data_IF_511484292692
#
_entry.id   IF_511484292692
#
_cell.length_a   1.000
_cell.length_b   1.000
_cell.length_c   1.000
_cell.angle_alpha   90.00
_cell.angle_beta   90.00
_cell.angle_gamma   90.00
#
_symmetry.space_group_name_H-M   'P 1'
#
loop_
_entity.id
_entity.type
_entity.pdbx_description
1 polymer ?
#
# COMPACT_ATOMS: atom_id res chain seq x y z
N UNK A 1 -8.61 30.15 -21.24
CA UNK A 1 -9.26 29.10 -21.74
C UNK A 1 -8.84 28.49 -20.21
N UNK A 2 -9.54 27.85 -19.48
CA UNK A 2 -9.75 27.41 -17.89
C UNK A 2 -9.62 25.94 -18.56
N UNK A 3 -8.17 25.01 -18.12
CA UNK A 3 -8.32 24.26 -17.94
C UNK A 3 -9.29 23.09 -18.07
N UNK A 4 -10.13 22.71 -19.26
CA UNK A 4 -10.98 21.38 -18.75
C UNK A 4 -10.40 19.93 -17.69
N UNK A 5 -11.05 20.33 -16.86
CA UNK A 5 -10.50 19.23 -15.88
C UNK A 5 -11.61 17.76 -16.11
N UNK A 6 -11.31 16.96 -17.08
CA UNK A 6 -12.07 15.97 -17.82
C UNK A 6 -12.24 14.97 -16.45
N UNK A 7 -11.06 14.64 -15.00
CA UNK A 7 -12.25 14.13 -14.11
C UNK A 7 -13.35 14.69 -13.17
N UNK A 8 -13.52 16.25 -13.35
CA UNK A 8 -14.70 16.73 -12.76
C UNK A 8 -16.14 16.51 -13.27
N UNK A 9 -15.27 16.75 -15.04
CA UNK A 9 -16.02 16.62 -16.14
C UNK A 9 -17.12 15.42 -15.82
N UNK A 10 -16.28 13.89 -16.09
CA UNK A 10 -16.75 12.83 -15.90
C UNK A 10 -17.38 12.80 -14.30
N UNK A 11 -16.69 13.47 -13.46
CA UNK A 11 -17.83 12.90 -12.01
C UNK A 11 -18.88 13.66 -11.69
N UNK A 12 -19.05 15.31 -12.63
CA UNK A 12 -20.33 15.51 -12.84
C UNK A 12 -21.66 14.97 -13.35
N UNK A 13 -20.93 14.07 -14.30
CA UNK A 13 -21.67 13.39 -15.76
C UNK A 13 -22.52 11.90 -14.53
N UNK A 14 -21.58 11.72 -13.73
CA UNK A 14 -22.21 10.49 -13.00
C UNK A 14 -22.40 10.87 -11.57
N UNK A 15 -22.59 12.01 -11.06
CA UNK A 15 -23.55 12.66 -9.69
C UNK A 15 -24.71 13.15 -10.27
N UNK A 16 -24.72 14.12 -11.62
CA UNK A 16 -26.21 14.94 -11.72
C UNK A 16 -26.49 14.84 -13.01
N UNK A 17 -27.42 14.14 -13.64
CA UNK A 17 -27.31 14.25 -15.21
C UNK A 17 -27.71 15.65 -15.32
N UNK A 18 -27.44 16.32 -15.59
CA UNK A 18 -28.28 17.68 -16.14
C UNK A 18 -29.71 16.94 -16.91
N UNK A 19 -30.64 17.13 -16.56
CA UNK A 19 -31.68 17.23 -17.08
C UNK A 19 -32.00 18.30 -18.11
N UNK A 20 -31.40 18.68 -18.91
CA UNK A 20 -32.17 19.57 -20.16
C UNK A 20 -32.73 18.86 -21.29
N UNK A 21 -33.84 19.01 -21.88
CA UNK A 21 -34.36 18.91 -22.59
C UNK A 21 -33.75 19.88 -24.07
N UNK A 22 -32.75 18.72 -24.95
CA UNK A 22 -32.19 19.27 -26.06
C UNK A 22 -33.17 19.79 -26.92
N UNK A 23 -34.10 19.36 -27.25
CA UNK A 23 -34.98 19.13 -28.38
C UNK A 23 -35.91 20.30 -28.09
N UNK A 24 -36.32 20.36 -27.14
CA UNK A 24 -37.27 21.46 -26.63
C UNK A 24 -36.69 22.67 -26.45
N UNK A 25 -35.49 23.14 -26.17
CA UNK A 25 -34.82 24.15 -25.84
C UNK A 25 -34.15 24.56 -27.58
N UNK A 26 -33.98 23.72 -28.30
CA UNK A 26 -33.63 23.79 -29.40
C UNK A 26 -35.02 24.59 -30.56
N UNK A 27 -36.39 23.98 -30.00
CA UNK A 27 -37.70 24.22 -30.56
C UNK A 27 -38.19 25.87 -30.12
N UNK A 28 -37.84 26.34 -29.13
CA UNK A 28 -37.64 27.57 -28.49
C UNK A 28 -37.03 28.67 -29.22
N UNK A 29 -35.17 28.61 -29.41
CA UNK A 29 -34.76 29.18 -29.98
C UNK A 29 -35.13 29.37 -31.32
N UNK A 30 -35.48 28.49 -32.38
CA UNK A 30 -36.20 28.57 -33.93
C UNK A 30 -37.10 29.43 -33.70
N UNK A 31 -37.95 29.39 -32.75
CA UNK A 31 -39.31 30.30 -32.67
C UNK A 31 -38.87 31.50 -32.19
N UNK A 32 -38.03 31.68 -31.20
CA UNK A 32 -36.69 33.01 -30.91
C UNK A 32 -36.67 33.76 -32.29
N UNK A 33 -35.93 32.89 -32.95
CA UNK A 33 -35.24 33.77 -33.95
C UNK A 33 -36.16 33.42 -35.34
N UNK A 34 -37.49 33.05 -35.73
CA UNK A 34 -38.48 32.78 -36.07
C UNK A 34 -38.31 32.35 -37.57
N UNK A 35 -37.40 31.48 -37.60
CA UNK A 35 -36.92 30.59 -38.38
C UNK A 35 -37.10 29.04 -38.19
N UNK A 36 -37.54 28.50 -39.35
CA UNK A 36 -38.02 27.10 -39.74
C UNK A 36 -36.81 25.97 -39.23
N UNK A 37 -36.72 24.95 -38.40
CA UNK A 37 -36.12 24.15 -38.20
C UNK A 37 -35.44 23.91 -39.54
N UNK A 38 -35.44 22.99 -40.44
CA UNK A 38 -35.10 22.90 -41.79
C UNK A 38 -33.80 23.91 -41.96
N UNK A 39 -34.27 25.28 -41.98
CA UNK A 39 -33.51 26.54 -42.13
C UNK A 39 -32.13 26.53 -41.12
N UNK A 40 -32.51 26.05 -40.23
CA UNK A 40 -31.63 26.63 -38.61
C UNK A 40 -30.79 25.51 -39.33
N UNK A 41 -30.98 24.03 -39.35
CA UNK A 41 -30.02 23.23 -39.78
C UNK A 41 -29.08 23.50 -41.25
N UNK A 42 -29.51 23.92 -42.11
CA UNK A 42 -28.94 24.46 -43.06
C UNK A 42 -27.60 25.34 -42.99
N UNK A 43 -28.36 26.39 -42.11
CA UNK A 43 -27.47 27.81 -41.42
C UNK A 43 -26.47 27.56 -40.69
N UNK A 44 -26.59 26.08 -39.91
CA UNK A 44 -25.58 25.33 -39.02
C UNK A 44 -24.47 24.70 -39.81
N UNK A 45 -25.08 24.02 -40.75
CA UNK A 45 -24.74 23.06 -41.93
C UNK A 45 -24.17 22.05 -41.18
N UNK A 46 -25.45 21.43 -40.68
CA UNK A 46 -25.80 19.86 -40.58
C UNK A 46 -26.62 19.42 -40.57
N UNK A 47 -26.51 18.41 -41.22
CA UNK A 47 -27.39 17.77 -41.80
C UNK A 47 -28.85 16.99 -40.22
N UNK A 48 -30.42 16.65 -40.97
CA UNK A 48 -30.89 16.36 -39.81
C UNK A 48 -30.59 14.98 -39.06
N UNK A 49 -30.46 14.35 -39.79
CA UNK A 49 -29.76 12.82 -39.72
C UNK A 49 -28.74 12.91 -38.14
N UNK A 50 -27.81 14.06 -38.50
CA UNK A 50 -26.80 14.10 -37.86
C UNK A 50 -27.38 14.82 -36.26
N UNK A 51 -28.12 15.49 -36.59
CA UNK A 51 -28.58 16.31 -35.51
C UNK A 51 -29.14 15.71 -34.38
N UNK A 52 -30.60 14.80 -34.86
CA UNK A 52 -31.32 14.19 -34.22
C UNK A 52 -30.49 12.94 -33.73
N UNK A 53 -29.01 12.11 -34.36
CA UNK A 53 -28.69 11.86 -33.50
C UNK A 53 -27.47 11.93 -32.39
N UNK A 54 -27.29 13.25 -32.65
CA UNK A 54 -26.68 13.85 -31.69
C UNK A 54 -27.40 14.31 -30.39
N UNK A 55 -28.49 14.59 -30.73
CA UNK A 55 -29.31 15.16 -29.41
C UNK A 55 -30.10 14.03 -28.68
N UNK A 56 -30.51 12.76 -29.64
CA UNK A 56 -30.81 11.40 -29.20
C UNK A 56 -29.97 10.58 -28.30
N UNK A 57 -28.38 11.36 -28.61
CA UNK A 57 -27.27 10.35 -27.76
C UNK A 57 -27.13 8.59 -28.53
N UNK A 58 -27.77 8.91 -29.91
CA UNK A 58 -27.48 7.67 -30.79
C UNK A 58 -26.46 7.50 -31.59
N UNK A 59 -25.77 8.67 -31.57
CA UNK A 59 -24.52 8.89 -32.63
C UNK A 59 -23.37 8.29 -32.05
N UNK A 60 -22.91 7.45 -32.29
CA UNK A 60 -21.67 6.48 -31.96
C UNK A 60 -20.75 7.34 -31.82
N UNK A 61 -20.22 8.56 -32.92
CA UNK A 61 -19.14 8.92 -32.72
C UNK A 61 -19.47 10.78 -33.30
N UNK A 62 -19.69 11.60 -31.88
CA UNK A 62 -20.44 12.54 -32.46
C UNK A 62 -19.65 13.85 -32.34
N UNK A 63 -19.54 14.45 -33.67
CA UNK A 63 -18.33 15.47 -33.94
C UNK A 63 -18.33 16.66 -33.26
N UNK A 64 -17.06 17.18 -33.15
CA UNK A 64 -16.45 18.16 -31.89
C UNK A 64 -17.00 19.15 -32.46
N UNK A 65 -17.34 19.69 -33.67
CA UNK A 65 -17.69 20.37 -34.58
C UNK A 65 -19.00 21.08 -34.49
N UNK A 66 -19.72 19.78 -34.57
CA UNK A 66 -21.36 20.09 -34.50
C UNK A 66 -22.04 19.96 -32.97
N UNK A 67 -21.38 19.56 -32.10
CA UNK A 67 -21.44 19.56 -30.74
C UNK A 67 -21.19 21.34 -30.39
N UNK A 68 -19.98 22.02 -31.13
CA UNK A 68 -19.67 23.55 -30.75
C UNK A 68 -20.55 24.42 -31.53
N UNK A 69 -21.11 23.83 -32.80
CA UNK A 69 -22.33 24.75 -33.47
C UNK A 69 -23.52 24.46 -33.01
N UNK A 70 -24.25 23.66 -32.27
CA UNK A 70 -25.68 23.50 -31.87
C UNK A 70 -25.30 24.00 -30.23
N UNK A 71 -24.07 23.39 -29.52
CA UNK A 71 -23.68 24.59 -28.29
C UNK A 71 -24.53 26.46 -28.17
N UNK A 72 -23.14 26.59 -29.68
CA UNK A 72 -23.68 28.08 -29.78
C UNK A 72 -24.89 28.27 -30.41
N UNK A 73 -25.43 27.65 -30.85
CA UNK A 73 -27.11 27.90 -31.17
C UNK A 73 -28.58 28.34 -30.08
N UNK A 74 -28.06 27.08 -29.31
CA UNK A 74 -28.61 26.99 -28.16
C UNK A 74 -28.51 28.29 -26.92
N UNK A 75 -27.55 28.76 -27.27
CA UNK A 75 -26.58 29.37 -26.41
C UNK A 75 -26.58 29.01 -24.40
N UNK A 76 -25.82 27.60 -24.63
CA UNK A 76 -25.68 26.54 -23.96
C UNK A 76 -24.08 26.32 -24.02
N UNK A 77 -23.23 26.61 -22.66
CA UNK A 77 -21.94 26.44 -22.58
C UNK A 77 -21.08 25.33 -22.98
N UNK A 78 -20.09 25.07 -23.96
CA UNK A 78 -20.17 23.73 -24.43
C UNK A 78 -19.79 22.67 -23.81
N UNK A 79 -18.92 22.61 -21.85
CA UNK A 79 -19.18 22.05 -21.46
C UNK A 79 -20.30 21.63 -21.05
N UNK A 80 -21.22 22.23 -20.71
CA UNK A 80 -22.73 21.50 -20.20
C UNK A 80 -23.39 21.24 -21.48
N UNK A 81 -22.92 21.61 -22.41
CA UNK A 81 -23.94 20.49 -23.49
C UNK A 81 -23.13 19.70 -23.76
N UNK A 82 -21.50 19.61 -24.18
CA UNK A 82 -20.91 18.14 -24.11
C UNK A 82 -21.52 17.13 -22.92
N UNK A 83 -21.86 18.04 -21.78
CA UNK A 83 -21.98 16.43 -20.66
C UNK A 83 -23.67 16.40 -21.02
N UNK A 84 -24.35 16.98 -21.37
CA UNK A 84 -25.74 16.83 -21.85
C UNK A 84 -26.10 15.54 -23.13
N UNK A 85 -25.04 15.35 -24.06
CA UNK A 85 -24.74 14.87 -25.09
C UNK A 85 -24.24 13.32 -24.60
N UNK A 86 -23.43 13.42 -23.62
CA UNK A 86 -22.59 12.02 -23.42
C UNK A 86 -24.23 11.58 -22.30
N UNK A 87 -24.26 12.31 -21.16
CA UNK A 87 -25.58 11.80 -20.14
C UNK A 87 -26.84 10.72 -21.12
N UNK A 88 -27.12 11.72 -22.54
CA UNK A 88 -28.32 10.63 -23.44
C UNK A 88 -27.11 9.90 -24.52
N UNK A 89 -26.09 9.82 -24.46
CA UNK A 89 -25.32 8.80 -25.26
C UNK A 89 -25.74 7.51 -24.75
N UNK A 90 -25.86 6.17 -25.51
CA UNK A 90 -25.98 4.84 -25.33
C UNK A 90 -25.03 4.50 -24.08
N UNK A 91 -25.72 3.18 -23.57
CA UNK A 91 -25.44 2.80 -22.42
C UNK A 91 -23.31 2.40 -22.64
N UNK A 92 -23.65 2.26 -24.11
CA UNK A 92 -22.57 1.32 -24.86
C UNK A 92 -20.79 2.70 -24.39
N UNK A 93 -21.23 3.58 -24.94
CA UNK A 93 -20.46 4.62 -25.05
C UNK A 93 -20.22 5.26 -23.51
N UNK A 94 -20.98 5.53 -22.39
CA UNK A 94 -20.54 5.76 -21.23
C UNK A 94 -20.08 4.52 -20.63
N UNK A 95 -19.89 3.33 -20.98
CA UNK A 95 -19.51 1.42 -20.74
C UNK A 95 -17.95 1.86 -20.89
N UNK A 96 -17.63 2.50 -22.34
CA UNK A 96 -16.60 3.00 -22.47
C UNK A 96 -15.06 3.79 -21.89
N UNK A 97 -16.31 5.10 -21.56
CA UNK A 97 -15.52 5.94 -20.79
C UNK A 97 -14.83 5.35 -19.06
N UNK A 98 -16.36 4.70 -18.44
CA UNK A 98 -15.78 3.94 -17.43
C UNK A 98 -14.63 3.23 -17.61
N UNK A 99 -14.92 2.23 -18.55
CA UNK A 99 -14.02 1.22 -18.72
C UNK A 99 -12.32 2.11 -18.98
N UNK A 100 -12.36 3.28 -19.57
CA UNK A 100 -10.87 3.57 -20.00
C UNK A 100 -10.60 4.34 -18.05
N UNK A 101 -11.68 5.06 -17.87
CA UNK A 101 -11.63 5.15 -15.94
C UNK A 101 -10.50 4.14 -15.34
N UNK A 102 -11.27 2.96 -15.33
CA UNK A 102 -11.11 1.54 -14.44
C UNK A 102 -9.68 1.67 -14.75
N UNK A 103 -9.33 1.50 -16.22
CA UNK A 103 -8.16 1.06 -16.76
C UNK A 103 -6.76 2.34 -16.14
N UNK A 104 -7.33 3.51 -16.66
CA UNK A 104 -6.18 4.73 -15.70
C UNK A 104 -6.00 4.17 -14.23
N UNK A 105 -7.23 4.38 -13.55
CA UNK A 105 -6.79 4.11 -11.95
C UNK A 105 -5.84 3.04 -11.51
N UNK A 106 -6.24 1.16 -12.05
CA UNK A 106 -5.63 0.65 -11.85
C UNK A 106 -4.28 0.39 -12.71
N UNK A 107 -3.73 1.53 -13.38
CA UNK A 107 -2.17 1.47 -14.36
C UNK A 107 -1.75 2.75 -13.29
N UNK A 108 -2.43 3.52 -13.06
CA UNK A 108 -2.24 4.64 -12.30
C UNK A 108 -1.20 4.53 -10.90
N UNK A 109 -2.46 3.47 -9.93
CA UNK A 109 -2.28 3.42 -8.49
C UNK A 109 -1.31 1.42 -8.48
N UNK A 110 -1.51 0.74 -9.63
CA UNK A 110 -1.33 -0.60 -8.98
C UNK A 110 0.11 -1.03 -10.18
N UNK A 111 1.28 -1.92 -9.41
CA UNK A 111 2.13 -2.76 -9.81
C UNK A 111 1.36 -3.74 -10.79
N UNK A 112 0.13 -3.65 -11.67
CA UNK A 112 -0.69 -4.97 -12.49
C UNK A 112 0.21 -6.62 -12.71
N UNK A 113 1.58 -6.18 -13.39
CA UNK A 113 2.24 -7.24 -13.55
C UNK A 113 3.01 -8.00 -12.74
N UNK A 114 3.58 -6.98 -12.03
CA UNK A 114 4.16 -7.88 -10.68
C UNK A 114 3.28 -8.00 -9.55
N UNK A 115 1.87 -7.57 -9.19
CA UNK A 115 1.00 -7.97 -8.21
C UNK A 115 0.47 -9.27 -8.95
N UNK A 116 0.47 -9.71 -10.16
CA UNK A 116 0.42 -10.96 -10.51
C UNK A 116 1.38 -12.19 -10.08
N UNK A 117 2.37 -12.13 -10.39
CA UNK A 117 3.55 -12.60 -10.61
C UNK A 117 3.55 -13.12 -9.16
N UNK A 118 3.37 -12.12 -7.99
CA UNK A 118 3.59 -11.92 -6.40
C UNK A 118 1.70 -13.62 -6.13
N UNK A 119 1.18 -13.12 -7.06
CA UNK A 119 0.10 -14.27 -6.96
C UNK A 119 -1.20 -13.03 -6.34
N UNK A 120 -1.02 -11.73 -6.05
CA UNK A 120 -2.87 -10.78 -6.03
C UNK A 120 -3.31 -10.95 -6.67
N UNK A 121 -2.99 -11.09 -8.20
CA UNK A 121 -3.95 -10.97 -9.31
C UNK A 121 -3.75 -12.55 -9.41
N UNK A 122 -5.07 -12.57 -10.28
CA UNK A 122 -4.79 -13.89 -11.40
C UNK A 122 -4.72 -13.45 -12.73
N UNK A 123 -3.85 -14.82 -13.33
CA UNK A 123 -3.43 -14.37 -14.81
C UNK A 123 -4.48 -13.86 -15.87
N UNK A 124 -5.90 -14.04 -15.48
CA UNK A 124 -7.19 -13.21 -16.06
C UNK A 124 -7.08 -11.79 -15.52
N UNK A 125 -6.46 -11.08 -16.67
CA UNK A 125 -6.66 -9.23 -16.78
C UNK A 125 -7.71 -8.72 -17.04
N UNK A 126 -8.88 -9.44 -16.77
CA UNK A 126 -10.52 -8.53 -16.87
C UNK A 126 -10.43 -7.56 -15.74
N UNK A 127 -10.74 -6.21 -16.22
CA UNK A 127 -10.59 -5.40 -15.63
C UNK A 127 -11.22 -5.02 -14.53
N UNK A 128 -12.86 -5.62 -14.42
CA UNK A 128 -13.46 -5.43 -13.78
C UNK A 128 -13.46 -6.30 -12.29
N UNK A 129 -12.90 -7.28 -12.46
CA UNK A 129 -12.13 -8.60 -11.66
C UNK A 129 -11.53 -8.21 -11.04
N UNK A 130 -10.16 -7.53 -11.73
CA UNK A 130 -9.15 -6.96 -10.50
C UNK A 130 -9.40 -5.72 -9.69
N UNK A 131 -10.44 -4.79 -10.38
CA UNK A 131 -10.87 -3.41 -9.46
C UNK A 131 -11.51 -4.06 -8.16
N UNK A 132 -12.86 -4.92 -8.35
CA UNK A 132 -12.66 -5.55 -7.37
C UNK A 132 -12.03 -6.47 -6.64
N UNK A 133 -11.20 -7.35 -7.17
CA UNK A 133 -9.94 -7.72 -5.99
C UNK A 133 -9.32 -6.32 -5.44
N UNK A 134 -8.73 -5.17 -5.77
CA UNK A 134 -8.37 -4.27 -5.04
C UNK A 134 -9.39 -3.74 -4.40
N UNK A 135 -10.69 -3.36 -4.45
CA UNK A 135 -11.14 -2.66 -3.81
C UNK A 135 -11.78 -3.41 -2.52
N UNK A 136 -12.14 -4.68 -2.57
CA UNK A 136 -12.39 -5.89 -1.69
C UNK A 136 -11.04 -6.15 -1.30
N UNK A 137 -9.74 -6.57 -1.44
CA UNK A 137 -8.80 -6.35 -0.31
C UNK A 137 -8.35 -4.80 0.29
N UNK A 138 -8.46 -4.34 -0.11
CA UNK A 138 -8.71 -2.81 1.17
C UNK A 138 -9.95 -2.38 1.81
N UNK A 139 -11.07 -3.01 1.35
CA UNK A 139 -12.05 -2.59 2.03
C UNK A 139 -12.84 -1.61 1.38
N UNK A 140 -12.48 -1.26 0.15
CA UNK A 140 -13.21 -0.01 -0.31
C UNK A 140 -14.68 -0.17 -1.11
N UNK A 141 -15.51 0.38 -1.20
CA UNK A 141 -16.84 -0.01 -2.30
C UNK A 141 -16.78 0.55 -3.28
N UNK A 142 -15.66 1.88 -3.74
CA UNK A 142 -15.79 2.74 -5.07
C UNK A 142 -14.21 2.86 -5.39
N UNK A 143 -13.69 3.39 -6.47
CA UNK A 143 -12.97 3.77 -6.62
C UNK A 143 -12.64 5.39 -5.94
N UNK A 144 -13.66 6.20 -5.78
CA UNK A 144 -13.86 7.23 -5.49
C UNK A 144 -13.53 7.11 -3.49
N UNK A 145 -14.37 6.08 -3.24
CA UNK A 145 -13.89 5.59 -1.96
C UNK A 145 -12.14 5.54 -1.65
N UNK A 146 -11.85 4.49 -2.58
CA UNK A 146 -9.99 4.47 -2.62
C UNK A 146 -9.38 5.62 -2.42
N UNK A 147 -9.99 6.72 -3.73
CA UNK A 147 -9.25 7.65 -4.00
C UNK A 147 -9.31 9.18 -2.72
N UNK A 148 -10.36 9.05 -2.11
CA UNK A 148 -10.59 9.72 -1.04
C UNK A 148 -9.77 9.60 0.20
N UNK A 149 -9.47 8.23 0.06
CA UNK A 149 -8.45 7.81 1.18
C UNK A 149 -6.16 8.37 0.82
N UNK A 150 -6.81 8.39 -0.46
CA UNK A 150 -5.38 8.80 -0.87
C UNK A 150 -4.55 9.93 -0.33
N UNK A 151 -5.90 10.80 -0.23
CA UNK A 151 -5.53 11.95 0.87
C UNK A 151 -5.33 12.54 2.29
N UNK A 152 -5.04 10.94 2.68
CA UNK A 152 -4.19 11.28 3.80
C UNK A 152 -3.30 11.57 3.81
N UNK A 153 -2.20 12.60 4.91
CA UNK A 153 -1.16 12.71 4.84
C UNK A 153 -0.21 11.41 4.20
N UNK A 154 0.09 10.30 4.77
CA UNK A 154 0.38 9.32 3.97
C UNK A 154 0.94 9.22 2.59
N UNK A 155 0.41 9.66 1.66
CA UNK A 155 0.14 9.50 0.59
C UNK A 155 -0.32 10.06 -0.15
N UNK A 156 1.33 11.26 -0.48
CA UNK A 156 1.53 12.58 -1.34
C UNK A 156 0.92 12.30 -2.83
N UNK A 157 0.77 12.84 -3.89
CA UNK A 157 0.14 12.97 -4.49
C UNK A 157 1.42 12.94 -5.93
N UNK A 158 2.77 13.01 -5.49
CA UNK A 158 3.67 13.30 -6.78
C UNK A 158 3.88 12.23 -7.78
N UNK A 159 4.36 12.29 -9.15
CA UNK A 159 4.18 11.30 -10.17
C UNK A 159 5.28 9.96 -9.34
N UNK A 160 4.34 8.73 -9.61
CA UNK A 160 4.91 7.64 -8.89
C UNK A 160 5.65 6.73 -10.05
N UNK A 161 7.32 6.39 -9.72
CA UNK A 161 7.31 5.06 -10.54
C UNK A 161 7.03 3.87 -10.34
N UNK A 162 7.26 2.83 -10.70
CA UNK A 162 7.28 1.53 -10.74
C UNK A 162 7.33 1.37 -9.16
N UNK A 163 8.52 1.79 -8.89
CA UNK A 163 8.63 1.09 -6.97
C UNK A 163 7.70 1.92 -6.24
N UNK A 164 7.97 3.41 -6.84
CA UNK A 164 6.57 3.63 -5.54
C UNK A 164 5.61 3.17 -5.20
N UNK A 165 4.74 2.84 -6.67
CA UNK A 165 3.41 1.75 -6.36
C UNK A 165 3.53 0.80 -5.43
N UNK A 166 4.74 -0.50 -5.57
CA UNK A 166 4.81 -0.98 -5.12
C UNK A 166 5.09 -1.11 -3.47
N UNK A 167 5.91 -0.06 -3.12
CA UNK A 167 5.85 0.59 -1.37
C UNK A 167 4.74 1.37 -1.05
N UNK A 168 4.08 2.15 -1.93
CA UNK A 168 2.37 2.42 -1.38
C UNK A 168 1.95 0.95 -1.50
N UNK A 169 1.32 0.36 -2.24
CA UNK A 169 0.64 -0.69 -2.02
C UNK A 169 1.23 -1.53 -0.74
N UNK A 170 2.24 -1.62 -0.18
CA UNK A 170 2.75 -2.52 0.82
C UNK A 170 2.51 -1.40 2.11
N UNK A 171 3.01 -0.36 2.00
CA UNK A 171 2.38 1.12 3.46
C UNK A 171 0.95 0.88 3.68
N UNK A 172 0.50 1.29 2.60
CA UNK A 172 -1.36 1.17 2.52
C UNK A 172 -1.61 -0.07 3.37
N UNK A 173 -0.70 -1.02 2.97
CA UNK A 173 -1.96 -2.95 3.34
C UNK A 173 -1.47 -2.73 4.72
N UNK A 174 -0.30 -2.40 5.63
CA UNK A 174 0.24 -2.62 7.06
C UNK A 174 -0.80 -1.53 7.72
N UNK A 175 -0.59 -0.04 7.11
CA UNK A 175 -1.72 0.71 7.39
C UNK A 175 -3.14 0.49 8.14
N UNK A 176 -3.56 -0.01 6.84
CA UNK A 176 -4.90 -0.64 6.96
C UNK A 176 -5.00 -1.42 8.08
N UNK A 177 -3.91 -2.59 7.67
CA UNK A 177 -3.97 -3.90 9.03
C UNK A 177 -4.13 -3.47 10.37
N UNK A 178 -3.20 -2.41 10.64
CA UNK A 178 -3.09 -1.90 11.72
C UNK A 178 -4.53 -1.07 12.19
N UNK A 179 -5.45 -0.45 11.30
CA UNK A 179 -6.39 0.22 11.41
C UNK A 179 -7.53 -0.52 11.70
N UNK A 180 -7.46 -2.13 11.59
CA UNK A 180 -8.48 -2.83 11.71
C UNK A 180 -8.20 -3.49 13.00
N UNK A 181 -6.77 -3.89 13.26
CA UNK A 181 -6.44 -4.72 14.34
C UNK A 181 -6.76 -3.89 15.99
N UNK A 182 -6.66 -2.07 15.49
CA UNK A 182 -7.06 -1.71 16.53
C UNK A 182 -6.81 -2.11 18.15
N UNK A 183 -5.27 -1.31 18.41
CA UNK A 183 -4.84 -1.76 19.44
C UNK A 183 -5.63 -1.91 20.85
N UNK A 184 -6.11 -2.36 21.99
CA UNK A 184 -7.23 -1.49 22.43
C UNK A 184 -6.34 -0.86 23.73
N UNK A 185 -4.88 -1.66 24.15
CA UNK A 185 -4.28 -1.25 24.92
C UNK A 185 -3.38 -0.05 25.11
N UNK A 186 -3.39 0.93 26.07
CA UNK A 186 -2.50 1.89 26.00
C UNK A 186 -0.86 1.87 25.83
N UNK A 187 -0.60 2.73 24.86
CA UNK A 187 0.68 2.86 24.46
C UNK A 187 1.75 3.28 25.96
N UNK A 188 2.14 1.95 26.62
CA UNK A 188 3.60 2.21 27.45
C UNK A 188 4.70 2.26 27.57
N UNK A 189 5.57 3.19 26.91
CA UNK A 189 7.05 3.52 26.79
C UNK A 189 7.87 2.76 28.15
N UNK A 190 7.64 2.59 29.37
CA UNK A 190 8.12 2.38 30.13
C UNK A 190 8.36 0.44 30.28
N UNK A 191 7.12 0.44 29.87
CA UNK A 191 7.07 -0.91 30.11
C UNK A 191 7.28 -1.76 28.37
N UNK A 192 7.65 -1.03 27.73
CA UNK A 192 7.97 -1.33 26.44
C UNK A 192 9.89 -1.66 26.67
N UNK A 193 10.20 -0.63 27.31
CA UNK A 193 11.51 -0.83 28.21
C UNK A 193 12.16 -2.14 28.33
N UNK A 194 11.64 -2.66 29.58
CA UNK A 194 11.57 -3.92 30.30
C UNK A 194 11.04 -5.26 29.26
N UNK A 195 10.16 -5.05 28.62
CA UNK A 195 10.09 -6.09 27.15
C UNK A 195 11.54 -6.29 26.63
N UNK A 196 11.94 -5.20 26.56
CA UNK A 196 12.98 -4.75 25.50
C UNK A 196 14.20 -5.37 26.04
N UNK A 197 14.22 -5.29 27.39
CA UNK A 197 15.82 -5.68 28.25
C UNK A 197 15.13 -7.47 28.14
N UNK A 198 14.35 -7.78 28.12
CA UNK A 198 14.08 -9.93 28.65
C UNK A 198 13.52 -10.16 27.05
N UNK A 199 13.45 -9.73 26.04
CA UNK A 199 13.09 -10.46 24.72
C UNK A 199 13.98 -11.41 23.98
N UNK A 200 15.51 -11.31 24.59
CA UNK A 200 17.06 -11.84 24.15
C UNK A 200 16.19 -13.27 24.01
N UNK A 201 16.14 -14.02 25.46
CA UNK A 201 15.95 -15.51 25.21
C UNK A 201 14.80 -15.95 24.39
N UNK A 202 13.82 -15.67 24.31
CA UNK A 202 13.01 -15.86 23.78
C UNK A 202 13.75 -16.02 22.24
N UNK A 203 14.29 -15.44 21.79
CA UNK A 203 15.01 -16.22 20.05
C UNK A 203 15.22 -17.63 20.49
N UNK A 204 15.33 -18.17 21.48
CA UNK A 204 15.68 -19.38 21.68
C UNK A 204 15.21 -20.26 21.00
N UNK A 205 13.60 -20.08 21.21
CA UNK A 205 12.17 -20.69 20.97
C UNK A 205 11.90 -20.15 19.26
N UNK A 206 12.21 -21.19 18.31
CA UNK A 206 12.24 -20.71 17.25
C UNK A 206 10.34 -20.75 16.89
N UNK A 207 9.68 -21.75 17.27
CA UNK A 207 7.99 -22.00 17.33
C UNK A 207 7.41 -20.97 17.89
N UNK A 208 7.96 -20.44 19.24
CA UNK A 208 6.39 -19.27 20.05
C UNK A 208 7.50 -18.69 20.52
N UNK A 209 8.85 -18.37 20.43
CA UNK A 209 9.35 -16.65 20.76
C UNK A 209 8.77 -15.69 20.32
N UNK A 210 8.67 -15.53 18.87
CA UNK A 210 8.16 -14.49 18.13
C UNK A 210 6.91 -13.96 18.63
N UNK A 211 5.78 -15.14 18.75
CA UNK A 211 4.34 -15.10 19.64
C UNK A 211 4.85 -14.03 20.25
N UNK A 212 5.41 -15.03 21.74
CA UNK A 212 5.31 -14.36 22.90
C UNK A 212 5.66 -13.18 22.70
N UNK A 213 7.04 -12.21 22.41
CA UNK A 213 7.15 -11.22 22.36
C UNK A 213 6.43 -10.02 21.38
N UNK A 214 5.60 -10.90 20.91
CA UNK A 214 4.40 -9.76 19.83
C UNK A 214 3.25 -9.58 20.98
N UNK A 215 2.81 -10.42 21.21
CA UNK A 215 1.62 -10.49 22.92
C UNK A 215 2.42 -9.63 23.45
N UNK A 216 3.68 -10.02 23.89
CA UNK A 216 4.29 -8.58 25.29
C UNK A 216 3.87 -7.54 24.57
N UNK A 217 4.84 -7.08 23.36
CA UNK A 217 4.01 -5.79 22.74
C UNK A 217 3.04 -5.32 22.55
N UNK A 218 2.14 -5.97 21.69
CA UNK A 218 0.48 -5.91 22.04
C UNK A 218 0.11 -5.33 22.99
N UNK A 219 0.23 -5.76 24.61
CA UNK A 219 -0.71 -5.59 25.62
C UNK A 219 0.52 -4.45 25.91
N UNK A 220 1.41 -4.09 25.56
CA UNK A 220 1.79 -2.59 26.27
C UNK A 220 1.77 -1.34 24.68
N UNK A 221 0.58 -2.21 23.84
CA UNK A 221 0.10 -1.45 23.06
C UNK A 221 1.27 -0.76 21.74
N UNK A 222 1.97 -1.71 21.76
CA UNK A 222 2.51 -1.74 20.44
C UNK A 222 2.37 -3.07 19.67
N UNK A 223 2.12 -2.40 18.15
CA UNK A 223 1.37 -3.58 17.41
C UNK A 223 2.59 -3.91 16.75
N UNK A 224 2.59 -5.37 16.63
CA UNK A 224 3.84 -5.74 15.67
C UNK A 224 2.82 -6.78 14.33
N UNK A 225 3.22 -6.54 12.90
CA UNK A 225 2.86 -7.81 12.15
C UNK A 225 4.01 -7.98 11.43
N UNK A 226 3.42 -9.35 10.38
CA UNK A 226 4.26 -9.81 9.72
C UNK A 226 3.80 -9.81 8.34
N UNK A 227 4.40 -8.94 7.32
CA UNK A 227 3.80 -8.85 5.91
C UNK A 227 4.52 -9.55 4.74
N UNK A 228 4.22 -10.42 4.15
CA UNK A 228 5.02 -10.92 2.83
C UNK A 228 5.66 -9.69 1.84
N UNK A 229 7.06 -10.20 1.82
CA UNK A 229 8.16 -9.42 1.02
C UNK A 229 7.28 -9.11 -0.50
N UNK A 230 7.39 -7.85 -0.44
CA UNK A 230 7.15 -7.13 -1.89
C UNK A 230 8.44 -7.04 -2.87
N UNK A 231 8.59 -7.66 -4.12
CA UNK A 231 9.85 -7.64 -4.84
C UNK A 231 9.94 -6.48 -5.09
N UNK A 232 11.11 -5.42 -5.32
CA UNK A 232 11.20 -4.43 -5.48
C UNK A 232 11.97 -3.32 -4.61
N UNK A 233 10.73 -3.59 -3.47
CA UNK A 233 10.55 -2.39 -2.30
C UNK A 233 11.94 -2.18 -1.59
N UNK A 234 12.81 -3.44 -1.53
CA UNK A 234 14.38 -3.55 -0.54
C UNK A 234 13.93 -3.53 0.92
N UNK A 235 12.70 -2.47 1.53
CA UNK A 235 12.00 -2.88 2.69
C UNK A 235 12.26 -3.70 3.57
N UNK A 236 12.60 -3.14 4.55
CA UNK A 236 12.67 -5.06 5.62
C UNK A 236 11.90 -4.80 6.43
N UNK A 237 11.48 -3.80 7.27
CA UNK A 237 10.41 -3.25 8.48
C UNK A 237 9.75 -1.88 7.94
N UNK A 238 9.11 -1.56 8.79
CA UNK A 238 8.47 0.02 9.13
C UNK A 238 7.79 -0.05 10.23
N UNK A 239 8.31 1.47 10.88
CA UNK A 239 7.38 1.80 11.68
C UNK A 239 6.22 3.06 11.87
N UNK A 240 4.97 2.89 11.84
CA UNK A 240 3.97 3.61 11.78
C UNK A 240 3.10 3.99 13.46
N UNK A 241 2.88 5.36 12.90
CA UNK A 241 2.18 6.09 13.81
C UNK A 241 0.55 5.75 13.24
N UNK A 242 -0.48 5.21 14.37
CA UNK A 242 -1.67 4.82 13.67
C UNK A 242 -2.40 4.95 15.13
N UNK A 243 -3.69 5.85 15.17
CA UNK A 243 -4.32 6.40 16.73
C UNK A 243 -3.50 6.74 17.61
N UNK A 244 -2.25 7.03 16.96
CA UNK A 244 -1.31 7.39 18.33
C UNK A 244 -0.64 6.41 18.39
N UNK A 245 -0.76 5.42 18.52
CA UNK A 245 -0.05 3.98 19.04
C UNK A 245 1.16 3.40 18.23
N UNK A 246 2.29 3.48 18.40
CA UNK A 246 3.38 2.56 17.55
C UNK A 246 3.12 0.92 16.97
N UNK A 247 3.51 1.34 15.70
CA UNK A 247 2.85 -0.14 15.24
C UNK A 247 3.88 -0.55 14.06
N UNK A 248 4.27 -1.73 13.95
CA UNK A 248 5.68 -2.09 13.54
C UNK A 248 5.66 -3.11 12.15
N UNK A 249 5.54 -2.87 11.33
CA UNK A 249 5.54 -3.88 10.07
C UNK A 249 6.81 -4.41 10.06
N UNK A 250 7.19 -5.89 10.17
CA UNK A 250 8.47 -6.74 9.54
C UNK A 250 7.87 -7.45 8.10
N UNK A 251 9.30 -7.21 7.26
CA UNK A 251 8.88 -8.27 6.46
C UNK A 251 9.53 -9.80 6.45
N UNK A 252 9.11 -10.62 5.34
CA UNK A 252 10.01 -12.15 5.24
C UNK A 252 11.54 -11.84 4.34
N UNK A 253 11.53 -10.65 4.01
CA UNK A 253 12.67 -10.50 3.32
C UNK A 253 14.16 -11.47 3.42
N UNK A 254 14.64 -12.05 2.69
CA UNK A 254 15.52 -13.51 2.57
C UNK A 254 15.25 -14.14 3.65
N UNK A 255 13.73 -14.41 4.10
CA UNK A 255 13.30 -15.73 4.93
C UNK A 255 14.25 -16.23 5.52
N UNK A 256 15.14 -15.46 6.83
CA UNK A 256 16.07 -15.49 7.29
C UNK A 256 15.49 -15.25 9.23
N UNK A 257 15.53 -16.53 9.91
CA UNK A 257 15.61 -16.17 11.16
C UNK A 257 15.89 -15.03 11.99
N UNK A 258 17.42 -15.33 12.10
CA UNK A 258 17.92 -14.12 12.35
C UNK A 258 17.55 -12.63 11.95
N UNK A 259 17.06 -12.32 10.82
CA UNK A 259 16.80 -11.37 10.01
C UNK A 259 15.54 -10.37 11.07
N UNK A 260 14.59 -11.48 11.24
CA UNK A 260 13.50 -10.87 11.89
C UNK A 260 13.63 -10.59 13.09
N UNK A 261 14.47 -11.06 14.25
CA UNK A 261 14.68 -11.04 15.11
C UNK A 261 15.64 -9.09 15.22
N UNK A 262 16.48 -9.26 14.05
CA UNK A 262 17.22 -8.06 14.01
C UNK A 262 16.20 -6.61 13.45
N UNK A 263 15.68 -7.16 12.89
CA UNK A 263 14.56 -5.80 11.77
C UNK A 263 13.48 -5.74 12.96
N UNK A 264 13.15 -6.33 13.87
CA UNK A 264 12.21 -6.15 15.12
C UNK A 264 13.02 -5.20 16.06
N UNK A 265 13.96 -5.45 16.52
CA UNK A 265 15.07 -4.55 17.29
C UNK A 265 15.50 -3.55 16.80
N UNK A 266 15.24 -3.04 15.20
CA UNK A 266 16.06 -1.97 15.05
C UNK A 266 14.12 -1.12 14.63
N UNK A 267 13.27 -1.65 14.28
CA UNK A 267 12.28 -1.05 14.79
C UNK A 267 11.77 -0.88 15.64
N UNK A 268 11.99 -1.04 17.32
CA UNK A 268 11.97 -1.28 18.50
C UNK A 268 12.71 0.42 18.97
N UNK A 269 14.16 0.29 18.23
CA UNK A 269 14.78 1.62 18.74
C UNK A 269 13.81 2.72 17.74
N UNK A 270 13.38 2.54 16.63
CA UNK A 270 12.27 3.75 16.44
C UNK A 270 11.64 4.01 17.52
N UNK A 271 10.59 3.21 17.57
CA UNK A 271 9.70 3.22 18.90
C UNK A 271 10.28 4.09 19.78
N UNK A 272 11.06 3.47 19.87
CA UNK A 272 11.84 3.92 21.85
C UNK A 272 11.93 5.30 21.60
N UNK A 273 13.09 6.00 20.03
CA UNK A 273 13.65 7.32 20.44
C UNK A 273 13.72 7.70 19.24
N UNK A 274 12.94 7.53 18.29
CA UNK A 274 12.21 8.37 16.82
C UNK A 274 10.39 8.15 16.85
N UNK A 275 9.90 7.91 18.28
CA UNK A 275 8.68 7.66 17.58
C UNK A 275 8.10 9.46 17.49
N UNK A 276 8.16 10.17 18.21
CA UNK A 276 7.60 11.22 18.54
C UNK A 276 7.62 12.07 16.65
N UNK A 277 9.16 11.94 15.94
CA UNK A 277 9.09 12.70 14.89
C UNK A 277 8.43 11.40 13.47
N UNK A 278 8.29 10.23 13.90
CA UNK A 278 7.16 9.34 13.25
C UNK A 278 5.66 9.58 13.36
N UNK A 279 5.41 10.46 14.70
CA UNK A 279 4.03 10.67 15.06
C UNK A 279 3.88 12.05 13.70
N UNK A 280 4.52 12.84 13.92
CA UNK A 280 4.51 13.96 13.11
C UNK A 280 4.79 13.19 11.14
N UNK A 281 5.68 12.47 10.80
CA UNK A 281 5.77 12.51 9.38
C UNK A 281 4.96 10.80 8.78
N UNK A 282 3.98 10.39 10.34
CA UNK A 282 3.20 9.15 10.42
C UNK A 282 3.75 7.91 9.88
N UNK A 283 4.97 8.09 8.87
CA UNK A 283 5.87 6.58 9.01
C UNK A 283 7.00 6.86 8.94
N UNK A 284 7.53 5.56 8.75
CA UNK A 284 9.45 5.54 8.76
C UNK A 284 9.40 3.68 8.38
N UNK A 285 10.24 3.92 7.14
CA UNK A 285 10.35 2.40 6.13
C UNK A 285 12.03 2.36 5.99
N UNK A 286 12.65 1.43 6.82
CA UNK A 286 14.04 0.78 7.00
C UNK A 286 14.74 0.55 5.46
N UNK A 287 15.31 1.19 4.98
CA UNK A 287 15.76 0.94 3.94
C UNK A 287 15.85 1.39 2.66
N UNK A 288 14.95 2.71 2.95
CA UNK A 288 15.06 4.06 2.46
C UNK A 288 15.85 4.82 2.69
N UNK A 289 16.38 6.27 2.12
CA UNK A 289 17.26 7.37 2.74
C UNK A 289 16.46 8.30 3.55
N UNK A 290 15.83 8.43 4.39
CA UNK A 290 14.79 8.81 5.47
C UNK A 290 16.07 10.16 6.42
N UNK A 291 16.04 11.37 5.71
CA UNK A 291 16.81 12.46 5.61
C UNK A 291 16.83 13.03 7.28
N UNK A 292 15.81 12.18 8.47
CA UNK A 292 15.47 12.43 9.37
C UNK A 292 16.00 12.19 10.42
N UNK A 293 16.00 10.47 9.89
CA UNK A 293 16.00 9.43 10.72
C UNK A 293 17.50 8.86 10.81
N UNK A 294 18.41 8.58 12.01
CA UNK A 294 19.45 7.91 12.18
C UNK A 294 19.46 6.03 11.78
N UNK A 295 19.50 5.78 10.83
CA UNK A 295 19.44 3.98 10.40
C UNK A 295 20.61 3.61 11.16
N UNK A 296 22.10 4.42 11.12
CA UNK A 296 23.17 3.96 11.85
C UNK A 296 22.61 3.37 13.30
N UNK A 297 21.96 4.37 13.69
CA UNK A 297 22.29 4.45 15.17
C UNK A 297 21.20 2.80 15.42
N UNK A 298 19.93 2.95 15.16
CA UNK A 298 18.88 1.56 14.78
C UNK A 298 19.35 0.21 14.36
N UNK A 299 20.57 0.22 13.54
CA UNK A 299 21.08 -0.73 13.22
C UNK A 299 22.15 -1.29 14.35
N UNK A 300 23.08 -0.14 14.96
CA UNK A 300 24.07 -0.43 15.87
C UNK A 300 23.18 -0.79 17.25
N UNK A 301 22.19 -0.14 17.70
CA UNK A 301 21.45 -0.49 18.84
C UNK A 301 20.68 -2.29 18.85
N UNK A 302 20.88 -2.61 17.59
CA UNK A 302 20.36 -4.00 17.39
C UNK A 302 21.29 -4.44 17.63
N UNK A 303 22.23 -4.68 17.11
CA UNK A 303 23.95 -5.25 16.88
C UNK A 303 24.30 -5.60 18.09
N UNK A 304 24.09 -4.44 19.03
CA UNK A 304 24.84 -3.92 20.23
C UNK A 304 23.89 -4.92 21.31
N UNK A 305 22.56 -4.99 20.98
CA UNK A 305 21.79 -5.79 21.94
C UNK A 305 22.02 -7.91 21.72
N UNK A 306 22.18 -7.85 20.41
CA UNK A 306 22.24 -9.27 20.19
C UNK A 306 24.12 -9.74 20.15
N UNK A 307 24.76 -9.42 19.65
CA UNK A 307 26.32 -9.69 19.59
C UNK A 307 27.22 -8.16 19.68
N UNK A 308 27.28 -7.97 20.98
CA UNK A 308 28.60 -6.74 20.83
C UNK A 308 29.85 -7.07 20.42
N UNK A 309 30.63 -5.84 19.94
CA UNK A 309 31.93 -6.40 19.42
C UNK A 309 32.81 -6.82 20.55
N UNK A 310 32.90 -6.50 21.64
CA UNK A 310 33.61 -7.66 22.28
C UNK A 310 33.53 -9.36 22.29
N UNK A 311 32.08 -9.84 22.59
CA UNK A 311 31.59 -10.83 22.45
C UNK A 311 31.59 -11.51 21.11
N UNK A 312 31.32 -10.67 19.71
CA UNK A 312 31.88 -11.29 18.63
C UNK A 312 33.12 -11.15 18.65
N UNK A 313 34.59 -10.53 19.07
CA UNK A 313 35.60 -10.92 19.07
C UNK A 313 36.17 -12.02 19.84
N UNK A 314 35.77 -12.40 20.51
CA UNK A 314 35.98 -13.74 21.31
C UNK A 314 35.21 -14.82 20.56
N UNK A 315 33.72 -14.88 20.15
CA UNK A 315 33.57 -16.01 19.43
C UNK A 315 33.83 -16.44 17.93
N UNK A 316 34.81 -15.51 17.01
CA UNK A 316 35.27 -15.27 15.95
C UNK A 316 36.32 -16.30 15.81
N UNK A 317 37.15 -16.80 16.92
CA UNK A 317 37.95 -17.87 16.88
C UNK A 317 37.59 -19.27 17.13
N UNK A 318 36.39 -19.25 17.21
CA UNK A 318 35.48 -20.50 17.81
C UNK A 318 34.64 -20.96 16.91
N UNK A 319 34.35 -19.92 15.96
CA UNK A 319 33.48 -20.15 14.97
C UNK A 319 32.67 -21.11 14.58
N UNK A 320 33.91 -22.02 13.98
CA UNK A 320 34.09 -23.20 13.32
C UNK A 320 33.48 -24.67 14.26
N UNK A 321 33.95 -24.52 15.70
CA UNK A 321 33.28 -25.36 16.65
C UNK A 321 32.14 -25.00 17.06
N UNK A 322 31.06 -26.06 16.63
CA UNK A 322 29.42 -26.02 16.86
C UNK A 322 29.34 -26.13 18.47
N UNK A 323 30.01 -27.18 18.82
CA UNK A 323 29.75 -26.92 20.75
C UNK A 323 30.19 -25.59 21.30
N UNK A 324 31.51 -24.65 20.74
CA UNK A 324 31.58 -23.81 21.23
C UNK A 324 30.75 -22.87 20.91
N UNK A 325 30.43 -22.59 19.69
CA UNK A 325 29.19 -21.87 19.14
C UNK A 325 27.82 -22.15 20.20
N UNK A 326 27.06 -22.92 20.16
CA UNK A 326 25.89 -23.91 20.77
C UNK A 326 26.11 -23.45 22.26
N UNK A 327 27.32 -23.06 22.69
CA UNK A 327 27.23 -23.21 24.10
C UNK A 327 27.07 -21.30 24.45
N UNK A 328 28.20 -21.23 23.54
CA UNK A 328 27.85 -19.36 23.84
C UNK A 328 26.86 -18.82 23.39
N UNK A 329 25.76 -18.86 22.30
CA UNK A 329 24.60 -18.50 22.03
C UNK A 329 23.49 -18.75 23.11
N UNK A 330 23.59 -19.91 24.27
CA UNK A 330 23.26 -19.91 25.41
C UNK A 330 23.09 -19.21 26.55
N UNK A 331 24.69 -19.55 26.73
CA UNK A 331 25.04 -18.07 27.83
C UNK A 331 24.63 -16.82 27.30
N UNK A 332 24.92 -16.15 26.21
CA UNK A 332 24.41 -15.27 25.89
C UNK A 332 22.65 -14.95 26.00
N UNK A 333 21.83 -15.80 25.67
CA UNK A 333 20.40 -16.13 25.43
C UNK A 333 19.92 -15.65 24.53
N UNK A 334 20.77 -16.23 23.61
CA UNK A 334 20.36 -16.34 21.92
C UNK A 334 20.10 -17.22 20.95
N UNK A 335 19.60 -17.10 20.16
CA UNK A 335 19.22 -18.09 19.10
C UNK A 335 20.95 -18.06 18.25
N UNK A 336 21.11 -20.09 17.97
CA UNK A 336 22.92 -19.92 17.62
C UNK A 336 22.38 -19.26 16.08
N UNK A 337 21.90 -19.42 15.52
CA UNK A 337 21.67 -18.37 14.20
C UNK A 337 22.08 -17.09 14.35
N UNK A 338 21.70 -16.22 14.97
CA UNK A 338 21.88 -14.79 15.38
C UNK A 338 23.56 -15.01 15.47
N UNK A 339 24.04 -15.43 16.33
CA UNK A 339 25.78 -15.62 16.06
C UNK A 339 26.43 -15.53 14.97
N UNK A 340 26.04 -16.84 14.27
CA UNK A 340 26.47 -17.10 12.91
C UNK A 340 25.80 -15.83 11.72
N UNK A 341 24.61 -15.35 12.28
CA UNK A 341 24.60 -13.98 11.16
C UNK A 341 25.34 -13.02 11.46
N UNK A 342 25.27 -12.32 12.90
CA UNK A 342 25.91 -11.21 12.95
C UNK A 342 27.91 -11.56 12.89
N UNK A 343 27.93 -12.43 12.99
CA UNK A 343 29.36 -13.32 12.75
C UNK A 343 29.78 -12.79 10.99
N UNK A 344 28.99 -13.10 10.56
CA UNK A 344 29.18 -12.92 8.64
C UNK A 344 29.11 -11.18 8.29
N UNK A 345 28.07 -10.52 9.34
CA UNK A 345 28.03 -9.38 8.95
C UNK A 345 29.48 -8.96 10.02
N UNK A 346 29.99 -8.77 10.76
CA UNK A 346 31.47 -8.29 11.26
C UNK A 346 32.16 -8.83 9.85
N UNK A 347 32.47 -9.63 9.74
CA UNK A 347 33.13 -10.08 8.61
C UNK A 347 33.23 -9.15 7.89
N UNK A 348 32.13 -8.97 7.17
CA UNK A 348 31.97 -8.25 5.47
C UNK A 348 31.86 -7.02 6.44
N UNK A 349 32.07 -6.43 7.23
CA UNK A 349 32.12 -5.15 7.73
C UNK A 349 33.26 -4.37 8.18
N UNK A 350 33.99 -5.21 8.75
CA UNK A 350 35.55 -4.87 9.40
C UNK A 350 36.14 -5.27 8.83
N UNK A 351 36.34 -6.58 7.75
CA UNK A 351 37.49 -7.58 7.26
C UNK A 351 37.16 -7.92 5.61
N UNK A 352 36.43 -7.04 5.30
CA UNK A 352 35.45 -6.81 3.81
C UNK A 352 35.86 -8.60 3.49
N UNK A 353 35.32 -9.34 4.68
CA UNK A 353 35.59 -11.05 4.11
C UNK A 353 34.02 -11.09 3.79
N UNK A 354 33.70 -11.75 2.91
CA UNK A 354 32.34 -12.28 2.27
C UNK A 354 32.29 -13.75 2.41
N UNK A 355 31.06 -13.83 3.40
CA UNK A 355 30.80 -15.65 3.71
C UNK A 355 29.62 -16.12 3.26
N UNK A 356 29.32 -15.93 1.70
CA UNK A 356 27.91 -15.72 1.49
C UNK A 356 27.91 -17.28 1.68
N UNK A 357 26.42 -17.50 1.55
CA UNK A 357 25.88 -18.90 2.06
C UNK A 357 26.40 -19.65 3.05
N UNK A 358 27.44 -19.18 3.46
CA UNK A 358 28.39 -19.75 5.02
C UNK A 358 27.28 -19.85 6.14
N UNK A 359 27.35 -21.04 6.96
CA UNK A 359 26.54 -21.57 7.79
C UNK A 359 25.13 -21.85 7.82
N UNK A 360 24.22 -21.93 6.85
CA UNK A 360 23.26 -22.08 6.48
C UNK A 360 22.44 -23.15 7.32
N UNK A 361 23.08 -24.46 7.44
CA UNK A 361 22.83 -25.47 7.96
C UNK A 361 22.19 -24.99 9.71
N UNK A 362 22.66 -23.73 10.17
CA UNK A 362 22.20 -23.10 11.67
C UNK A 362 21.49 -22.58 11.58
N UNK A 363 20.72 -22.46 10.42
CA UNK A 363 19.78 -21.31 10.59
C UNK A 363 18.18 -22.27 10.07
N UNK A 364 17.11 -21.75 11.25
CA UNK A 364 16.14 -22.67 11.03
C UNK A 364 14.72 -22.64 10.01
N UNK A 365 13.95 -23.12 9.32
CA UNK A 365 13.10 -22.86 8.82
C UNK A 365 12.50 -21.81 9.45
N UNK A 366 12.22 -20.66 8.62
CA UNK A 366 11.40 -19.15 8.89
C UNK A 366 9.84 -19.38 9.15
N UNK A 367 9.46 -20.47 8.50
CA UNK A 367 7.95 -21.44 8.46
C UNK A 367 7.80 -21.56 9.78
N UNK A 368 8.28 -22.25 10.57
CA UNK A 368 8.31 -22.55 11.91
C UNK A 368 8.20 -20.83 12.82
N UNK A 369 8.90 -20.46 12.42
CA UNK A 369 8.47 -19.09 13.59
C UNK A 369 7.76 -18.35 13.69
N UNK A 370 7.17 -18.30 12.10
CA UNK A 370 5.67 -17.18 11.31
C UNK A 370 4.47 -17.81 11.22
N UNK A 371 4.58 -19.26 11.58
CA UNK A 371 3.27 -20.03 11.39
C UNK A 371 2.49 -19.41 12.21
N UNK A 372 2.56 -19.07 13.52
CA UNK A 372 1.71 -18.69 14.67
C UNK A 372 1.01 -17.27 14.57
N UNK A 373 1.94 -16.53 13.30
CA UNK A 373 1.52 -15.02 13.53
C UNK A 373 0.79 -14.55 12.58
N UNK A 374 -0.04 -15.62 11.42
CA UNK A 374 -1.07 -15.28 10.57
C UNK A 374 -0.20 -14.13 9.55
N UNK A 375 1.33 -14.15 9.43
CA UNK A 375 1.71 -13.30 8.20
C UNK A 375 0.44 -12.76 6.84
N UNK A 376 0.66 -11.39 6.88
CA UNK A 376 -0.49 -10.77 6.05
C UNK A 376 0.38 -11.30 4.44
N UNK A 377 -0.33 -12.44 3.95
CA UNK A 377 0.12 -12.64 2.60
C UNK A 377 -1.25 -11.79 1.35
N UNK A 378 -0.12 -11.77 0.29
CA UNK A 378 -1.37 -11.60 -1.33
C UNK A 378 -2.17 -12.22 -1.59
N UNK A 379 -2.64 -12.91 -0.89
CA UNK A 379 -3.94 -13.98 -1.23
C UNK A 379 -5.01 -14.09 -0.50
N UNK A 380 -4.81 -12.77 0.59
CA UNK A 380 -5.93 -12.72 1.19
C UNK A 380 -7.24 -12.64 0.94
N UNK A 381 -8.32 -13.02 1.11
CA UNK A 381 -9.66 -12.18 1.10
C UNK A 381 -9.34 -10.19 0.93
N UNK A 382 -9.23 -10.33 2.22
CA UNK A 382 -9.24 -8.67 2.75
C UNK A 382 -8.16 -8.73 3.97
N UNK A 383 -8.07 -7.45 3.82
CA UNK A 383 -7.08 -6.85 4.80
C UNK A 383 -8.13 -7.16 6.12
N UNK A 384 -9.27 -7.11 5.98
CA UNK A 384 -10.32 -7.13 7.17
C UNK A 384 -10.07 -8.08 7.53
N UNK A 385 -10.25 -9.41 7.35
CA UNK A 385 -10.02 -10.74 7.19
C UNK A 385 -8.70 -11.41 7.46
N UNK A 386 -7.64 -10.44 7.61
CA UNK A 386 -5.47 -11.40 7.29
C UNK A 386 -6.16 -10.46 8.57
N UNK A 387 -6.03 -8.91 8.93
CA UNK A 387 -6.21 -8.62 10.42
C UNK A 387 -7.38 -9.55 11.92
N UNK A 388 -8.30 -9.66 11.38
CA UNK A 388 -9.28 -10.40 12.23
C UNK A 388 -8.43 -11.68 12.67
N UNK A 389 -7.86 -12.22 11.58
CA UNK A 389 -7.01 -13.82 12.37
C UNK A 389 -5.54 -13.11 12.94
N UNK A 390 -4.87 -12.06 13.15
CA UNK A 390 -3.60 -11.77 13.83
C UNK A 390 -4.39 -11.17 15.07
N UNK A 391 -5.40 -10.56 14.69
CA UNK A 391 -5.80 -10.07 16.52
C UNK A 391 -6.25 -11.02 17.23
N UNK A 392 -7.15 -11.92 16.59
CA UNK A 392 -7.61 -13.27 17.51
C UNK A 392 -5.85 -13.96 17.96
N UNK A 393 -5.10 -14.19 17.54
CA UNK A 393 -3.66 -14.39 17.94
C UNK A 393 -3.12 -13.52 19.25
N UNK A 394 -3.47 -12.53 19.35
CA UNK A 394 -2.99 -11.59 20.29
C UNK A 394 -3.83 -11.68 21.61
N UNK A 395 -4.98 -11.54 20.62
CA UNK A 395 -6.17 -11.30 22.03
C UNK A 395 -6.90 -13.07 23.24
N UNK A 396 -6.39 -13.82 22.28
CA UNK A 396 -6.14 -15.34 22.96
C UNK A 396 -5.32 -15.25 23.99
N UNK A 397 -6.07 -15.39 25.55
CA UNK A 397 -5.68 -15.55 26.42
C UNK A 397 -5.14 -16.80 27.00
#
# INVERSE_FOLDING_TARGET
MKNINVDQLLKTIFESPVSLDVRERFNEKIEEYGITRTRALKLLNVDKDVFDQIISGKAKQPNLIHIVKIAEFLDIQIDDFIQIVLSNQSSENISSIDRARKVTFLMKNFDVKTLTKMGFFEHKYEIDILLDKVLTFFGYGSINEFERGLVEPLFSRAKRSFSDKMKDFWVRSAYQTFKHIDNPNEYDRNQLKEIVVNMKPYSQDVKSGLLVVFKALYSVGVTVILQSYLSTTHVRGGTFAVNGKPCIVLTDYNKKYPTIWFTLMHELHHVLFDFDMIKTNSFHLSGDDDLFLVEEKADNFARDYFLPLEKFQYIKTYINNRYMVARFAKENEIHISLVYSFFTWYQKNLYNRNYHAAFKEFYPDYQDAVAKLNPVTWQEESLKVASDKIKSVFEIK
#
